data_IF_058365049649
#
_entry.id   IF_058365049649
#
_cell.length_a   1.000
_cell.length_b   1.000
_cell.length_c   1.000
_cell.angle_alpha   90.00
_cell.angle_beta   90.00
_cell.angle_gamma   90.00
#
_symmetry.space_group_name_H-M   'P 1'
#
loop_
_entity.id
_entity.type
_entity.pdbx_description
1 polymer ?
#
# COMPACT_ATOMS: atom_id res chain seq x y z
N UNK A 1 -5.88 -10.70 -13.72
CA UNK A 1 -6.83 -10.25 -11.92
C UNK A 1 -7.63 -9.37 -12.46
N UNK A 2 -9.45 -9.66 -13.05
CA UNK A 2 -10.21 -8.38 -12.86
C UNK A 2 -9.97 -7.41 -11.91
N UNK A 3 -10.09 -6.60 -11.19
CA UNK A 3 -10.04 -5.63 -9.96
C UNK A 3 -11.97 -5.45 -10.48
N UNK A 4 -12.56 -6.08 -9.29
CA UNK A 4 -14.07 -5.16 -8.95
C UNK A 4 -14.02 -3.94 -8.92
N UNK A 5 -14.68 -2.96 -9.35
CA UNK A 5 -15.14 -1.94 -8.54
C UNK A 5 -14.84 -1.94 -6.96
N UNK A 6 -15.66 -2.62 -6.25
CA UNK A 6 -15.69 -2.76 -4.70
C UNK A 6 -14.03 -3.05 -4.03
N UNK A 7 -13.24 -4.04 -4.77
CA UNK A 7 -11.84 -4.00 -4.68
C UNK A 7 -11.01 -2.58 -4.89
N UNK A 8 -11.62 -2.57 -5.87
CA UNK A 8 -10.58 -0.55 -5.93
C UNK A 8 -10.64 0.28 -5.22
N UNK A 9 -12.16 0.39 -4.59
CA UNK A 9 -12.56 1.17 -3.57
C UNK A 9 -11.74 0.97 -2.41
N UNK A 10 -11.96 -0.41 -1.63
CA UNK A 10 -11.29 -0.85 -0.63
C UNK A 10 -9.58 -0.51 -1.26
N UNK A 11 -8.88 -0.79 -2.12
CA UNK A 11 -7.45 -0.10 -2.14
C UNK A 11 -7.66 1.22 -2.03
N UNK A 12 -7.87 1.92 -2.37
CA UNK A 12 -7.90 3.50 -2.46
C UNK A 12 -8.43 4.43 -1.00
N UNK A 13 -9.36 3.36 -0.48
CA UNK A 13 -9.42 3.31 1.10
C UNK A 13 -8.37 2.98 2.01
N UNK A 14 -7.71 2.19 1.51
CA UNK A 14 -6.30 1.66 2.47
C UNK A 14 -5.06 2.58 1.52
N UNK A 15 -5.38 3.34 0.50
CA UNK A 15 -4.04 4.10 0.08
C UNK A 15 -4.03 5.05 1.17
N UNK A 16 -5.61 5.75 1.15
CA UNK A 16 -5.62 7.11 2.28
C UNK A 16 -5.30 6.86 3.67
N UNK A 17 -5.54 5.74 3.96
CA UNK A 17 -4.95 5.28 5.71
C UNK A 17 -3.40 5.02 5.70
N UNK A 18 -2.79 4.85 4.52
CA UNK A 18 -1.69 4.70 4.20
C UNK A 18 -1.05 5.86 4.61
N UNK A 19 -1.30 7.26 3.53
CA UNK A 19 -0.70 8.61 3.59
C UNK A 19 -0.96 9.20 5.25
N UNK A 20 -2.07 9.02 5.44
CA UNK A 20 -2.49 9.29 7.34
C UNK A 20 -1.26 8.58 8.01
N UNK A 21 -1.26 7.74 7.64
CA UNK A 21 0.01 7.05 8.95
C UNK A 21 1.02 7.35 8.65
N UNK A 22 1.65 7.95 7.48
CA UNK A 22 3.40 8.24 7.37
C UNK A 22 2.98 9.45 7.82
N UNK A 23 2.16 10.23 7.09
CA UNK A 23 1.96 11.77 7.75
C UNK A 23 2.57 12.19 9.32
N UNK A 24 2.07 10.79 9.78
CA UNK A 24 2.53 11.24 11.40
C UNK A 24 3.96 11.19 11.98
N UNK A 25 4.53 10.43 11.05
CA UNK A 25 6.25 10.39 11.41
C UNK A 25 6.90 12.19 10.35
N UNK A 26 7.81 12.32 11.40
CA UNK A 26 8.36 13.59 10.41
C UNK A 26 9.44 13.05 9.02
N UNK A 27 9.02 13.56 8.38
CA UNK A 27 9.51 13.38 6.78
C UNK A 27 8.98 13.59 5.66
N UNK A 28 9.38 13.06 4.24
CA UNK A 28 8.80 12.83 2.93
C UNK A 28 8.49 11.72 2.87
N UNK A 29 7.08 11.45 2.51
CA UNK A 29 6.67 10.68 2.04
C UNK A 29 6.81 10.03 0.95
N UNK A 30 7.72 8.75 0.78
CA UNK A 30 8.36 8.85 -0.45
C UNK A 30 8.46 6.81 -0.64
N UNK A 31 9.04 6.37 -2.20
CA UNK A 31 8.78 5.19 -2.11
C UNK A 31 9.76 4.18 -1.52
N UNK A 32 10.84 5.02 -0.24
CA UNK A 32 11.86 4.20 1.09
C UNK A 32 10.58 3.69 2.31
N UNK A 33 9.80 4.70 2.51
CA UNK A 33 8.74 4.51 3.88
C UNK A 33 7.66 3.76 3.25
N UNK A 34 7.54 4.18 2.11
CA UNK A 34 6.41 3.03 1.92
C UNK A 34 6.92 1.28 1.51
N UNK A 35 7.63 1.44 1.20
CA UNK A 35 8.37 -0.06 1.28
C UNK A 35 9.01 -0.28 3.06
N UNK A 36 9.09 0.16 3.43
CA UNK A 36 9.73 0.07 5.15
C UNK A 36 8.53 -0.27 5.54
N UNK A 37 7.19 0.52 5.03
CA UNK A 37 5.42 0.56 5.88
C UNK A 37 4.96 -1.21 4.96
N UNK A 38 5.71 -1.42 4.12
CA UNK A 38 4.99 -2.74 3.55
C UNK A 38 5.46 -3.56 4.16
N UNK A 39 6.39 -3.81 4.25
CA UNK A 39 7.77 -4.49 4.74
C UNK A 39 7.02 -5.08 6.46
N UNK A 40 7.03 -3.69 7.10
CA UNK A 40 6.32 -4.29 8.43
C UNK A 40 5.06 -4.91 8.62
N UNK A 41 4.02 -4.14 8.05
CA UNK A 41 2.61 -4.92 8.02
C UNK A 41 2.69 -6.32 7.07
N UNK A 42 3.55 -6.72 6.69
CA UNK A 42 3.61 -8.38 5.96
C UNK A 42 4.41 -8.80 7.17
N UNK A 43 5.12 -8.25 7.77
CA UNK A 43 6.16 -9.30 8.92
C UNK A 43 4.75 -9.52 9.79
N UNK A 44 4.12 -8.12 10.34
CA UNK A 44 3.62 -8.15 11.50
C UNK A 44 2.20 -9.05 11.13
N UNK A 45 1.93 -9.36 10.05
CA UNK A 45 0.88 -10.24 9.74
C UNK A 45 1.43 -11.66 9.65
N UNK A 46 2.15 -11.48 9.02
CA UNK A 46 2.91 -12.97 8.82
C UNK A 46 3.16 -14.17 10.27
N UNK A 47 3.40 -12.88 11.13
CA UNK A 47 3.91 -13.09 12.50
C UNK A 47 2.41 -13.98 13.38
N UNK A 48 1.38 -13.63 12.65
CA UNK A 48 -0.06 -13.58 13.13
C UNK A 48 -0.62 -15.16 12.47
N UNK A 49 0.41 -15.70 11.25
CA UNK A 49 0.00 -16.83 11.06
C UNK A 49 -0.92 -16.28 9.42
N UNK A 50 -1.03 -15.30 9.33
CA UNK A 50 -1.47 -15.01 7.55
C UNK A 50 -0.76 -15.59 6.34
N UNK A 51 -1.27 -15.36 5.91
CA UNK A 51 -1.07 -16.13 4.71
C UNK A 51 -1.47 -15.52 3.31
N UNK A 52 -0.82 -15.37 2.19
CA UNK A 52 -2.15 -14.43 1.07
C UNK A 52 -3.07 -15.29 0.74
N UNK A 53 -4.46 -14.85 0.47
CA UNK A 53 -5.52 -15.18 0.34
C UNK A 53 -5.71 -15.56 -1.23
N UNK A 54 -6.44 -16.30 -1.77
CA UNK A 54 -6.90 -15.99 -3.55
C UNK A 54 -7.82 -14.87 -4.01
N UNK A 55 -8.19 -14.60 -2.79
CA UNK A 55 -9.38 -13.79 -3.02
C UNK A 55 -9.25 -12.56 -2.27
N UNK A 56 -8.42 -11.15 -3.05
CA UNK A 56 -8.47 -10.04 -2.04
C UNK A 56 -9.22 -9.33 -1.83
N UNK A 57 -10.62 -9.57 -1.98
CA UNK A 57 -11.49 -9.15 -1.38
C UNK A 57 -12.26 -8.66 -0.02
N UNK A 58 -11.52 -9.90 0.58
CA UNK A 58 -11.61 -10.42 1.83
C UNK A 58 -10.01 -10.29 2.63
N UNK A 59 -9.02 -10.54 2.16
CA UNK A 59 -7.58 -10.35 2.38
C UNK A 59 -7.41 -8.25 2.78
N UNK A 60 -7.72 -8.20 3.65
CA UNK A 60 -7.33 -7.25 4.66
C UNK A 60 -5.66 -6.54 4.18
N UNK A 61 -4.97 -7.70 4.54
CA UNK A 61 -3.51 -6.84 4.39
C UNK A 61 -2.97 -7.41 3.14
N UNK A 62 -3.41 -8.48 2.29
CA UNK A 62 -3.28 -7.93 0.71
C UNK A 62 -4.05 -6.70 0.12
N UNK A 63 -4.82 -6.08 0.64
CA UNK A 63 -5.41 -5.15 0.14
C UNK A 63 -4.41 -3.81 0.77
N UNK A 64 -3.86 -4.27 2.14
CA UNK A 64 -2.96 -3.09 2.50
C UNK A 64 -1.56 -2.82 1.58
N UNK A 65 -1.51 -4.08 1.18
CA UNK A 65 -0.09 -4.26 0.33
C UNK A 65 -0.13 -3.62 -1.17
N UNK A 66 -1.59 -4.01 -1.71
CA UNK A 66 -1.50 -3.55 -2.73
C UNK A 66 -1.44 -1.92 -2.95
N UNK A 67 -2.51 -1.47 -1.65
CA UNK A 67 -2.60 0.05 -1.97
C UNK A 67 -1.48 0.95 -1.50
N UNK A 68 -0.08 0.57 -0.47
CA UNK A 68 1.64 0.66 -0.56
C UNK A 68 1.80 0.77 -1.66
N UNK A 69 1.94 -0.52 -2.47
CA UNK A 69 2.46 -0.82 -3.97
C UNK A 69 2.14 0.07 -4.62
N UNK A 70 0.76 0.86 -5.27
CA UNK A 70 -0.03 1.55 -5.55
C UNK A 70 0.29 3.16 -5.47
N UNK A 71 0.95 3.34 -4.42
CA UNK A 71 1.32 4.58 -3.49
C UNK A 71 2.95 4.81 -4.07
N UNK A 72 3.36 3.67 -4.53
CA UNK A 72 4.89 3.45 -4.29
C UNK A 72 5.04 3.73 -6.00
N UNK A 73 4.41 3.35 -6.64
CA UNK A 73 4.48 3.47 -8.04
C UNK A 73 4.14 4.59 -8.73
N UNK A 74 2.78 5.26 -8.14
CA UNK A 74 2.53 6.48 -8.51
C UNK A 74 3.42 7.71 -8.29
N UNK A 75 3.96 7.30 -7.09
CA UNK A 75 5.48 8.66 -6.76
C UNK A 75 6.71 8.44 -7.62
N UNK A 76 6.40 8.01 -8.24
CA UNK A 76 8.18 6.94 -9.33
C UNK A 76 7.44 7.93 -10.53
N UNK A 77 6.11 7.67 -10.77
CA UNK A 77 5.78 8.92 -12.23
C UNK A 77 5.65 9.94 -11.83
N UNK A 78 5.66 11.01 -10.32
CA UNK A 78 5.83 12.14 -9.98
C UNK A 78 7.02 12.32 -10.42
N UNK A 79 7.86 11.76 -9.55
CA UNK A 79 9.67 12.07 -9.80
C UNK A 79 9.96 11.75 -11.46
N UNK A 80 9.71 11.30 -11.96
CA UNK A 80 9.54 11.38 -13.34
C UNK A 80 9.22 12.73 -14.21
N UNK A 81 8.06 13.09 -13.80
CA UNK A 81 7.50 14.09 -14.20
C UNK A 81 8.19 15.37 -14.03
N UNK A 82 8.43 15.92 -13.04
CA UNK A 82 9.30 16.76 -12.29
C UNK A 82 11.14 16.70 -13.13
N UNK A 83 11.24 15.97 -13.72
CA UNK A 83 12.71 16.22 -14.52
C UNK A 83 12.86 16.59 -15.58
N UNK A 84 11.62 16.56 -16.80
CA UNK A 84 11.18 17.35 -18.05
C UNK A 84 11.21 18.30 -18.17
#
# INVERSE_FOLDING_TARGET
MVVTPAVQAAIDQHAAAVRDILTLSPGRVGPVELAGYAQGVEDGAFRRGWRPGADLSTDWVGLRLAAACGLATASAGDVTATIQ
#
